data_IF_074549142693
#
_entry.id   IF_074549142693
#
_cell.length_a   1.000
_cell.length_b   1.000
_cell.length_c   1.000
_cell.angle_alpha   90.00
_cell.angle_beta   90.00
_cell.angle_gamma   90.00
#
_symmetry.space_group_name_H-M   'P 1'
#
loop_
_entity.id
_entity.type
_entity.pdbx_description
1 polymer ?
#
# COMPACT_ATOMS: atom_id res chain seq x y z
N UNK A 1 -37.85 -28.68 58.11
CA UNK A 1 -36.61 -29.05 57.01
C UNK A 1 -35.57 -28.29 57.45
N UNK A 2 -35.12 -28.11 57.58
CA UNK A 2 -33.12 -27.62 57.49
C UNK A 2 -32.80 -27.13 55.66
N UNK A 3 -32.70 -26.08 55.46
CA UNK A 3 -32.27 -25.65 54.08
C UNK A 3 -30.63 -25.98 54.17
N UNK A 4 -30.18 -27.20 53.25
CA UNK A 4 -28.14 -27.30 53.57
C UNK A 4 -27.39 -25.72 52.62
N UNK A 5 -26.63 -25.21 53.70
CA UNK A 5 -26.39 -24.19 53.12
C UNK A 5 -25.01 -23.94 52.12
N UNK A 6 -24.96 -25.44 51.82
CA UNK A 6 -23.64 -26.02 50.95
C UNK A 6 -24.14 -25.72 49.37
N UNK A 7 -25.28 -25.57 48.81
CA UNK A 7 -26.28 -25.32 47.64
C UNK A 7 -25.94 -24.03 47.17
N UNK A 8 -25.03 -23.17 47.59
CA UNK A 8 -24.22 -22.14 47.18
C UNK A 8 -23.04 -21.98 47.00
N UNK A 9 -22.42 -23.04 47.26
CA UNK A 9 -20.99 -23.27 46.76
C UNK A 9 -20.98 -24.22 45.15
N UNK A 10 -21.73 -24.76 44.67
CA UNK A 10 -21.90 -25.70 43.65
C UNK A 10 -22.52 -24.42 42.02
N UNK A 11 -22.97 -23.87 42.64
CA UNK A 11 -23.48 -22.64 41.64
C UNK A 11 -22.50 -21.19 41.19
N UNK A 12 -21.29 -21.58 41.20
CA UNK A 12 -20.19 -20.64 40.41
C UNK A 12 -20.09 -20.40 39.33
N UNK A 13 -21.45 -19.46 38.66
CA UNK A 13 -21.81 -19.59 37.15
C UNK A 13 -20.17 -18.96 36.68
N UNK A 14 -19.18 -20.12 36.58
CA UNK A 14 -18.33 -19.42 35.45
C UNK A 14 -18.55 -18.98 34.29
N UNK A 15 -17.98 -17.51 34.54
CA UNK A 15 -17.82 -16.35 33.15
C UNK A 15 -17.56 -17.29 32.10
N UNK A 16 -17.97 -18.13 31.47
CA UNK A 16 -17.44 -18.81 30.18
C UNK A 16 -17.25 -17.66 29.35
N UNK A 17 -16.93 -16.76 29.18
CA UNK A 17 -16.43 -16.02 28.03
C UNK A 17 -15.72 -16.96 27.23
N UNK A 18 -15.59 -17.42 26.25
CA UNK A 18 -15.03 -18.29 25.29
C UNK A 18 -14.15 -17.48 24.40
N UNK A 19 -13.50 -16.01 25.32
CA UNK A 19 -13.00 -15.19 24.97
C UNK A 19 -11.48 -15.03 25.79
N UNK A 20 -11.65 -15.26 27.08
CA UNK A 20 -10.47 -14.96 28.36
C UNK A 20 -9.60 -16.24 27.87
N UNK A 21 -9.14 -17.10 26.86
CA UNK A 21 -8.42 -18.32 26.82
C UNK A 21 -7.63 -17.46 25.83
N UNK A 22 -7.80 -16.23 25.14
CA UNK A 22 -7.29 -15.87 23.64
C UNK A 22 -5.97 -14.68 24.16
N UNK A 23 -4.66 -15.08 23.51
CA UNK A 23 -3.74 -14.11 23.38
C UNK A 23 -3.85 -13.21 22.80
N UNK A 24 -3.80 -11.69 23.46
CA UNK A 24 -4.24 -11.02 22.22
C UNK A 24 -3.25 -10.56 21.00
N UNK A 25 -3.72 -10.68 20.13
CA UNK A 25 -3.09 -10.56 18.59
C UNK A 25 -2.48 -9.03 18.86
N UNK A 26 -1.56 -8.23 19.35
CA UNK A 26 -0.79 -6.93 19.30
C UNK A 26 0.04 -7.01 17.41
N UNK A 27 -0.12 -5.67 16.57
CA UNK A 27 0.84 -5.51 15.79
C UNK A 27 2.44 -5.43 16.17
N UNK A 28 3.02 -5.87 16.20
CA UNK A 28 4.39 -6.35 16.92
C UNK A 28 5.20 -4.68 15.65
N UNK A 29 5.04 -4.78 14.51
CA UNK A 29 5.60 -3.41 13.41
C UNK A 29 4.61 -2.76 13.27
N UNK A 30 4.83 -1.61 13.57
CA UNK A 30 3.76 -0.45 13.25
C UNK A 30 4.37 0.17 11.77
N UNK A 31 3.93 -0.34 10.75
CA UNK A 31 5.03 0.43 9.83
C UNK A 31 3.91 2.01 9.48
N UNK A 32 4.79 2.76 8.80
CA UNK A 32 4.18 4.12 9.12
C UNK A 32 2.93 4.16 8.32
N UNK A 33 1.71 4.68 8.63
CA UNK A 33 0.29 4.55 8.54
C UNK A 33 0.73 5.79 7.10
N UNK A 34 0.14 5.37 5.98
CA UNK A 34 -0.35 6.16 4.91
C UNK A 34 -1.14 7.21 5.27
N UNK A 35 -1.39 8.64 5.13
CA UNK A 35 -2.37 9.81 4.89
C UNK A 35 -3.46 9.17 4.25
N UNK A 36 -4.45 9.65 4.38
CA UNK A 36 -5.85 9.68 4.01
C UNK A 36 -5.24 10.22 2.37
N UNK A 37 -4.53 11.17 2.33
CA UNK A 37 -4.33 11.19 0.76
C UNK A 37 -3.48 10.30 0.06
N UNK A 38 -2.62 9.85 0.26
CA UNK A 38 -1.71 8.92 0.23
C UNK A 38 -2.36 7.81 -0.79
N UNK A 39 -2.95 7.29 0.80
CA UNK A 39 -4.09 6.11 0.18
C UNK A 39 -5.10 6.28 -0.66
N UNK A 40 -5.30 7.75 -0.89
CA UNK A 40 -6.40 7.87 -2.06
C UNK A 40 -5.48 8.12 -3.42
N UNK A 41 -4.54 8.52 -3.43
CA UNK A 41 -3.83 8.50 -4.62
C UNK A 41 -3.31 6.72 -4.65
N UNK A 42 -2.57 6.01 -4.20
CA UNK A 42 -2.26 4.72 -4.35
C UNK A 42 -3.93 3.98 -4.89
N UNK A 43 -5.02 4.45 -4.45
CA UNK A 43 -6.54 3.52 -4.88
C UNK A 43 -6.61 4.22 -6.13
N UNK A 44 -6.10 5.64 -6.56
CA UNK A 44 -6.51 6.10 -7.91
C UNK A 44 -5.19 5.04 -9.06
N UNK A 45 -4.39 4.87 -8.77
CA UNK A 45 -3.22 4.31 -9.68
C UNK A 45 -3.86 2.98 -9.65
N UNK A 46 -4.30 2.20 -8.32
CA UNK A 46 -4.47 1.11 -8.50
C UNK A 46 -5.92 0.63 -9.47
N UNK A 47 -7.04 1.65 -9.34
CA UNK A 47 -8.11 1.47 -10.42
C UNK A 47 -7.80 2.37 -11.52
N UNK A 48 -6.88 2.41 -11.94
CA UNK A 48 -6.21 3.44 -13.19
C UNK A 48 -7.20 4.19 -13.61
N UNK A 49 -7.49 5.38 -12.61
CA UNK A 49 -7.56 6.59 -12.59
C UNK A 49 -7.19 7.42 -12.78
N UNK A 50 -6.64 7.65 -14.09
CA UNK A 50 -5.77 8.61 -15.12
C UNK A 50 -5.79 10.21 -14.31
N UNK A 51 -7.13 10.43 -14.38
CA UNK A 51 -7.15 11.64 -13.77
C UNK A 51 -7.13 12.04 -12.43
N UNK A 52 -7.30 11.51 -11.76
CA UNK A 52 -7.17 10.78 -10.41
C UNK A 52 -5.57 11.02 -9.61
N UNK A 53 -4.96 10.53 -10.95
CA UNK A 53 -3.44 10.55 -9.97
C UNK A 53 -2.64 11.38 -10.54
N UNK A 54 -3.04 12.31 -11.97
CA UNK A 54 -2.54 13.58 -12.19
C UNK A 54 -3.12 14.73 -11.31
N UNK A 55 -4.05 15.02 -10.88
CA UNK A 55 -4.46 15.43 -10.17
C UNK A 55 -3.75 15.22 -8.49
N UNK A 56 -3.91 14.32 -8.26
CA UNK A 56 -2.68 14.13 -7.14
C UNK A 56 -1.16 14.16 -7.53
N UNK A 57 -0.46 14.15 -8.36
CA UNK A 57 0.57 14.45 -8.60
C UNK A 57 0.55 15.83 -8.59
N UNK A 58 -0.14 16.72 -9.05
CA UNK A 58 -0.39 18.40 -9.34
C UNK A 58 0.28 19.02 -7.82
N UNK A 59 -1.21 18.52 -7.14
CA UNK A 59 -1.46 18.82 -5.63
C UNK A 59 -0.15 18.17 -5.16
N UNK A 60 0.59 17.49 -4.88
CA UNK A 60 1.89 17.31 -4.66
C UNK A 60 2.86 17.84 -4.70
N UNK A 61 3.30 18.63 -6.00
CA UNK A 61 4.19 19.19 -6.29
C UNK A 61 4.09 20.48 -5.43
N UNK A 62 2.65 21.34 -5.41
CA UNK A 62 2.05 22.45 -5.05
C UNK A 62 2.01 22.63 -3.33
N UNK A 63 1.62 21.47 -2.78
CA UNK A 63 1.34 21.40 -1.16
C UNK A 63 2.18 20.51 -0.57
N UNK A 64 3.42 20.18 -1.05
CA UNK A 64 4.04 18.83 -0.30
C UNK A 64 3.26 18.35 0.54
N UNK A 65 2.41 17.99 0.24
CA UNK A 65 1.01 17.14 1.10
C UNK A 65 0.95 15.43 1.31
N UNK A 66 1.31 15.12 -0.10
CA UNK A 66 1.64 13.60 -0.69
C UNK A 66 3.36 13.08 -1.01
N UNK A 67 3.36 12.17 -0.43
CA UNK A 67 4.82 11.82 -0.43
C UNK A 67 4.00 10.63 -2.34
N UNK A 68 4.70 11.37 -3.18
CA UNK A 68 4.57 10.23 -3.91
C UNK A 68 5.43 9.08 -4.54
N UNK A 69 6.16 8.77 -3.96
CA UNK A 69 6.47 7.77 -3.48
C UNK A 69 6.45 6.77 -2.53
N UNK A 70 5.24 6.81 -1.48
CA UNK A 70 4.43 6.29 -0.71
C UNK A 70 4.19 4.77 -1.03
N UNK A 71 4.28 3.87 -0.22
CA UNK A 71 4.30 2.51 -0.32
C UNK A 71 3.05 2.20 0.33
N UNK A 72 1.71 0.78 -0.54
CA UNK A 72 0.83 0.22 0.86
C UNK A 72 1.60 -0.35 1.30
N UNK A 73 0.72 -1.06 2.08
CA UNK A 73 1.21 -1.89 3.91
C UNK A 73 1.14 -3.29 3.31
N UNK A 74 1.72 -3.98 1.73
CA UNK A 74 2.09 -4.62 1.14
C UNK A 74 3.43 -4.33 0.25
N UNK A 75 4.01 -2.88 0.90
CA UNK A 75 5.19 -2.70 0.53
C UNK A 75 5.57 -2.75 -1.31
N UNK A 76 3.67 -1.89 -1.76
CA UNK A 76 3.96 -1.35 -3.45
C UNK A 76 3.86 -0.30 -3.30
N UNK A 77 5.00 0.76 -4.39
CA UNK A 77 4.74 2.06 -4.81
C UNK A 77 3.51 1.95 -5.93
N UNK A 78 3.55 3.38 -5.95
CA UNK A 78 2.62 3.70 -7.52
C UNK A 78 3.10 3.12 -8.73
N UNK A 79 4.23 3.08 -8.63
CA UNK A 79 4.80 2.46 -10.10
C UNK A 79 5.25 0.96 -10.04
N UNK A 80 5.01 0.03 -9.15
CA UNK A 80 4.81 -1.15 -9.05
C UNK A 80 3.41 -1.53 -8.97
N UNK A 81 2.62 -1.16 -8.68
CA UNK A 81 0.91 -1.00 -8.59
C UNK A 81 0.60 -0.75 -10.88
N UNK A 82 1.21 0.46 -10.83
CA UNK A 82 0.69 0.56 -12.01
C UNK A 82 1.21 -0.83 -13.34
N UNK A 83 3.05 -1.23 -12.67
CA UNK A 83 3.17 -2.40 -13.89
C UNK A 83 2.36 -3.79 -13.80
N UNK A 84 1.85 -3.76 -12.24
CA UNK A 84 1.11 -5.06 -12.22
C UNK A 84 -0.22 -5.27 -13.20
N UNK A 85 -0.63 -3.99 -13.28
CA UNK A 85 -1.86 -3.83 -13.80
C UNK A 85 -1.96 -3.62 -15.09
N UNK A 86 -0.22 -3.50 -15.98
CA UNK A 86 -0.34 -3.00 -17.10
C UNK A 86 -0.89 -2.08 -17.54
N UNK A 87 -0.93 -1.28 -16.74
CA UNK A 87 -1.45 0.47 -17.03
C UNK A 87 -0.38 1.32 -17.55
N UNK A 88 0.45 0.77 -19.05
CA UNK A 88 1.22 1.98 -19.47
C UNK A 88 1.40 3.63 -19.13
N UNK A 89 -0.02 3.92 -20.03
CA UNK A 89 -0.33 5.35 -19.79
C UNK A 89 -0.16 6.05 -18.17
N UNK A 90 -0.49 5.32 -17.42
CA UNK A 90 -0.45 5.92 -15.62
C UNK A 90 0.99 5.58 -15.35
N UNK A 91 1.66 4.55 -15.97
CA UNK A 91 3.26 4.61 -16.00
C UNK A 91 3.92 5.76 -16.23
N UNK A 92 3.69 5.79 -17.73
CA UNK A 92 4.62 7.24 -18.33
C UNK A 92 3.91 8.47 -17.33
N UNK A 93 2.56 8.72 -17.14
CA UNK A 93 2.39 9.90 -16.31
C UNK A 93 3.16 9.98 -14.58
N UNK A 94 3.37 8.94 -13.92
CA UNK A 94 4.28 8.52 -12.91
C UNK A 94 6.03 9.12 -13.06
N UNK A 95 6.31 8.41 -14.39
CA UNK A 95 7.72 8.59 -14.83
C UNK A 95 8.05 10.06 -14.75
N UNK A 96 7.39 10.88 -15.77
CA UNK A 96 7.13 12.06 -16.26
C UNK A 96 7.38 13.24 -14.67
N UNK A 97 6.56 12.72 -13.76
CA UNK A 97 6.92 13.43 -12.59
C UNK A 97 7.77 13.01 -11.65
N UNK A 98 8.83 12.03 -11.83
CA UNK A 98 9.95 11.82 -11.23
C UNK A 98 9.76 10.96 -10.00
N UNK A 99 9.20 10.03 -10.38
CA UNK A 99 8.57 8.65 -9.28
C UNK A 99 10.02 8.44 -9.36
N UNK A 100 9.80 7.78 -8.14
CA UNK A 100 11.83 6.70 -8.11
C UNK A 100 10.83 5.56 -8.62
N UNK A 101 12.36 4.65 -9.68
CA UNK A 101 12.15 3.69 -9.99
C UNK A 101 12.84 2.42 -9.17
N UNK A 102 13.24 2.89 -8.45
CA UNK A 102 13.85 1.74 -7.84
C UNK A 102 14.00 0.67 -8.14
N UNK A 103 13.87 -0.65 -7.63
CA UNK A 103 13.85 -1.78 -8.50
C UNK A 103 12.54 -2.46 -9.40
N UNK A 104 11.72 -1.27 -9.68
CA UNK A 104 10.73 -1.75 -10.45
C UNK A 104 10.69 -1.85 -12.51
N UNK A 105 12.53 -2.02 -12.30
CA UNK A 105 12.67 -2.48 -13.66
C UNK A 105 12.61 -4.23 -13.81
N UNK A 106 13.53 -4.30 -12.78
CA UNK A 106 13.80 -5.91 -12.42
C UNK A 106 12.20 -6.50 -12.15
N UNK A 107 10.91 -5.61 -11.64
CA UNK A 107 9.95 -6.44 -11.23
C UNK A 107 9.13 -6.37 -12.50
N UNK A 108 8.92 -5.63 -13.32
CA UNK A 108 8.71 -5.55 -14.74
C UNK A 108 8.75 -6.70 -15.29
N UNK A 109 10.38 -7.46 -15.63
CA UNK A 109 11.14 -8.48 -15.65
C UNK A 109 10.49 -9.41 -15.39
N UNK A 110 10.19 -9.89 -14.11
CA UNK A 110 9.91 -10.54 -13.27
C UNK A 110 8.45 -10.88 -13.32
N UNK A 111 7.64 -9.82 -13.54
CA UNK A 111 6.33 -10.15 -14.34
C UNK A 111 5.87 -10.71 -16.30
N UNK A 112 7.02 -10.33 -16.63
CA UNK A 112 6.89 -10.43 -17.94
C UNK A 112 6.18 -9.23 -18.59
N UNK A 113 6.42 -8.18 -18.34
CA UNK A 113 5.21 -6.99 -18.73
C UNK A 113 6.26 -6.05 -20.12
N UNK A 114 6.46 -6.42 -20.94
CA UNK A 114 7.42 -6.06 -22.16
C UNK A 114 7.38 -4.35 -21.96
N UNK A 115 5.75 -4.06 -22.40
CA UNK A 115 5.57 -2.71 -22.56
C UNK A 115 6.15 -1.68 -21.47
N UNK A 116 6.34 -2.60 -19.98
CA UNK A 116 6.44 -1.77 -18.62
C UNK A 116 8.26 -1.35 -18.64
N UNK A 117 8.60 -2.68 -19.47
CA UNK A 117 10.04 -3.21 -19.52
C UNK A 117 11.10 -1.83 -20.57
N UNK A 118 9.85 -1.67 -21.65
CA UNK A 118 10.47 -0.86 -22.56
C UNK A 118 10.70 0.86 -22.44
N UNK A 119 9.37 1.01 -22.21
CA UNK A 119 9.05 2.60 -21.06
C UNK A 119 10.26 2.79 -19.73
N UNK A 120 10.76 1.85 -19.49
CA UNK A 120 11.37 2.00 -18.16
C UNK A 120 13.05 2.49 -18.93
N UNK A 121 13.18 1.32 -19.91
CA UNK A 121 14.46 1.73 -20.23
C UNK A 121 14.78 2.66 -21.18
N UNK A 122 13.58 3.27 -21.76
CA UNK A 122 13.61 4.76 -22.39
C UNK A 122 13.74 5.88 -21.43
N UNK A 123 12.72 5.54 -20.56
CA UNK A 123 13.18 6.97 -19.75
C UNK A 123 14.29 6.84 -18.84
N UNK A 124 15.19 6.22 -18.87
CA UNK A 124 16.75 6.09 -18.59
C UNK A 124 18.02 6.64 -19.26
N UNK A 125 17.47 6.56 -20.57
CA UNK A 125 18.30 7.06 -21.64
C UNK A 125 18.78 8.50 -21.57
N UNK A 126 18.18 9.41 -20.97
CA UNK A 126 18.91 11.12 -21.00
C UNK A 126 20.17 11.31 -20.50
N UNK A 127 21.03 10.35 -20.13
CA UNK A 127 22.20 10.56 -19.16
C UNK A 127 23.79 10.45 -19.72
N UNK A 128 23.74 10.18 -20.97
CA UNK A 128 24.52 9.94 -21.73
C UNK A 128 25.44 10.20 -22.83
N UNK A 129 24.39 11.83 -23.39
CA UNK A 129 25.53 12.23 -24.29
C UNK A 129 25.99 13.78 -23.38
N UNK A 130 27.26 13.49 -23.68
CA UNK A 130 27.98 14.75 -23.06
C UNK A 130 28.39 15.27 -24.09
N UNK A 131 27.96 16.99 -24.33
CA UNK A 131 28.26 17.76 -24.59
C UNK A 131 29.46 18.36 -24.21
#
# INVERSE_FOLDING_TARGET
>A
SIMNPMSHLYYKKSSYSPYRDRIPLQIVRAEVELSPEERSFLLAVEKGDYAGVQHALREAEVYYNIDVNCVDPLGRSALLIAIENENLEVMELLLDHGVNTGDALLYAIRKEVVGAVELLLSHRKPSGEKQ
#
